data_IF_821964708694
#
_entry.id   IF_821964708694
#
_cell.length_a   1.000
_cell.length_b   1.000
_cell.length_c   1.000
_cell.angle_alpha   90.00
_cell.angle_beta   90.00
_cell.angle_gamma   90.00
#
_symmetry.space_group_name_H-M   'P 1'
#
loop_
_entity.id
_entity.type
_entity.pdbx_description
1 polymer ?
#
# COMPACT_ATOMS: atom_id res chain seq x y z
N UNK A 1 4.14 -12.98 4.16
CA UNK A 1 2.95 -12.66 4.56
C UNK A 1 1.81 -11.89 4.20
N UNK A 2 0.46 -12.50 4.76
CA UNK A 2 -0.46 -11.99 4.08
C UNK A 2 -1.47 -11.09 5.43
N UNK A 3 -2.59 -10.28 4.88
CA UNK A 3 -3.47 -10.15 6.10
C UNK A 3 -4.19 -11.70 5.74
N UNK A 4 -5.18 -11.57 7.21
CA UNK A 4 -5.75 -13.10 7.53
C UNK A 4 -6.80 -13.05 6.57
N UNK A 5 -7.39 -13.98 6.17
CA UNK A 5 -8.56 -13.58 5.17
C UNK A 5 -10.04 -12.56 5.26
N UNK A 6 -10.16 -12.81 6.94
CA UNK A 6 -11.23 -11.76 7.06
C UNK A 6 -10.53 -9.86 7.38
N UNK A 7 -9.83 -9.91 7.57
CA UNK A 7 -8.92 -8.75 7.12
C UNK A 7 -8.62 -8.14 5.93
N UNK A 8 -8.52 -9.11 5.11
CA UNK A 8 -8.16 -8.81 3.39
C UNK A 8 -9.54 -8.57 3.08
N UNK A 9 -10.62 -9.37 3.47
CA UNK A 9 -12.16 -9.12 2.62
C UNK A 9 -12.61 -7.33 3.79
N UNK A 10 -12.39 -7.45 4.90
CA UNK A 10 -12.47 -6.24 5.59
C UNK A 10 -11.84 -4.99 4.67
N UNK A 11 -10.65 -5.09 4.23
CA UNK A 11 -10.23 -4.28 3.87
C UNK A 11 -10.62 -3.80 2.12
N UNK A 12 -10.94 -4.82 1.19
CA UNK A 12 -11.69 -4.51 0.03
C UNK A 12 -13.21 -3.33 0.51
N UNK A 13 -13.52 -4.17 1.41
CA UNK A 13 -14.91 -3.99 1.91
C UNK A 13 -14.91 -2.63 1.89
N UNK A 14 -14.05 -1.74 2.78
CA UNK A 14 -13.95 -0.27 3.25
C UNK A 14 -12.97 0.82 2.03
N UNK A 15 -12.42 -0.18 1.09
CA UNK A 15 -11.56 0.48 0.24
C UNK A 15 -12.35 1.03 -0.67
N UNK A 16 -12.78 -0.29 -1.66
CA UNK A 16 -14.00 -0.05 -2.89
C UNK A 16 -14.40 1.34 -2.41
N UNK A 17 -15.52 1.26 -1.82
CA UNK A 17 -16.75 2.22 -1.39
C UNK A 17 -15.71 3.44 -1.36
N UNK A 18 -14.92 3.32 -0.87
CA UNK A 18 -13.75 4.99 -0.45
C UNK A 18 -14.14 5.61 -2.22
N UNK A 19 -13.17 4.34 -2.48
CA UNK A 19 -12.64 4.79 -4.28
C UNK A 19 -13.73 5.08 -5.14
N UNK A 20 -15.19 4.34 -4.73
CA UNK A 20 -15.91 4.88 -5.86
C UNK A 20 -16.82 6.41 -5.25
N UNK A 21 -16.58 6.72 -4.38
CA UNK A 21 -17.09 7.55 -3.58
C UNK A 21 -16.27 8.87 -4.51
N UNK A 22 -14.65 8.69 -4.28
CA UNK A 22 -13.94 9.57 -4.88
C UNK A 22 -14.27 10.00 -6.07
N UNK A 23 -14.37 8.49 -7.11
CA UNK A 23 -14.73 8.71 -8.38
C UNK A 23 -15.55 9.04 -9.01
N UNK A 24 -17.16 9.31 -7.94
CA UNK A 24 -18.14 9.41 -8.59
C UNK A 24 -18.40 11.03 -8.08
N UNK A 25 -17.73 11.60 -6.67
CA UNK A 25 -17.79 12.90 -6.40
C UNK A 25 -17.02 13.91 -7.05
N UNK A 26 -15.64 13.40 -7.67
CA UNK A 26 -14.83 14.35 -8.51
C UNK A 26 -14.42 13.83 -9.69
N UNK A 27 -14.96 12.85 -10.48
CA UNK A 27 -15.64 12.70 -11.80
C UNK A 27 -13.60 11.95 -12.05
N UNK A 28 -12.79 11.49 -11.34
CA UNK A 28 -11.46 11.73 -11.42
C UNK A 28 -11.17 10.41 -12.64
N UNK A 29 -11.94 9.36 -12.59
CA UNK A 29 -11.72 8.29 -14.37
C UNK A 29 -13.43 8.11 -14.59
N UNK A 30 -13.42 8.57 -15.56
CA UNK A 30 -15.04 8.63 -16.31
C UNK A 30 -14.79 7.10 -17.17
N UNK A 31 -13.38 6.20 -17.03
CA UNK A 31 -14.13 5.08 -17.47
C UNK A 31 -14.66 3.84 -16.80
N UNK A 32 -14.42 4.39 -15.45
CA UNK A 32 -15.15 3.25 -13.96
C UNK A 32 -17.02 4.23 -13.67
N UNK A 33 -17.70 3.37 -14.31
CA UNK A 33 -19.15 3.54 -13.65
C UNK A 33 -19.32 3.97 -12.19
N UNK A 34 -18.72 2.61 -11.74
CA UNK A 34 -19.08 1.82 -10.44
C UNK A 34 -17.84 0.84 -10.02
N UNK A 35 -17.05 0.86 -9.52
CA UNK A 35 -16.30 0.66 -8.62
C UNK A 35 -16.56 -0.90 -7.77
N UNK A 36 -17.42 -0.67 -7.35
CA UNK A 36 -17.92 -1.65 -6.01
C UNK A 36 -19.12 -2.50 -6.80
N UNK A 37 -19.06 -2.56 -8.26
CA UNK A 37 -20.20 -3.27 -8.85
C UNK A 37 -19.39 -4.40 -9.27
N UNK A 38 -20.30 -5.42 -10.03
CA UNK A 38 -19.54 -6.81 -10.38
C UNK A 38 -18.55 -7.02 -11.70
N UNK A 39 -18.60 -5.87 -11.98
CA UNK A 39 -17.52 -6.08 -13.28
C UNK A 39 -16.03 -6.11 -12.94
N UNK A 40 -15.21 -6.44 -13.98
CA UNK A 40 -13.55 -6.57 -14.28
C UNK A 40 -13.37 -5.18 -13.58
N UNK A 41 -12.61 -4.82 -12.80
CA UNK A 41 -11.36 -3.92 -12.77
C UNK A 41 -10.62 -4.18 -13.43
N UNK A 42 -9.88 -2.98 -14.11
CA UNK A 42 -8.68 -3.17 -14.49
C UNK A 42 -7.94 -2.38 -13.35
N UNK A 43 -6.58 -3.22 -12.88
CA UNK A 43 -5.77 -1.87 -11.87
C UNK A 43 -5.64 -0.64 -12.87
N UNK A 44 -4.46 -1.09 -13.76
CA UNK A 44 -4.48 0.62 -14.46
C UNK A 44 -5.21 1.70 -13.96
N UNK A 45 -6.66 1.44 -14.34
CA UNK A 45 -7.78 2.38 -14.42
C UNK A 45 -8.23 2.58 -12.44
N UNK A 46 -8.91 1.86 -11.68
CA UNK A 46 -8.43 1.92 -10.11
C UNK A 46 -7.35 2.47 -9.42
N UNK A 47 -6.54 2.70 -10.23
CA UNK A 47 -4.91 3.03 -9.70
C UNK A 47 -5.02 4.96 -9.98
N UNK A 48 -5.69 5.17 -10.89
CA UNK A 48 -5.77 6.97 -10.77
C UNK A 48 -6.76 7.45 -10.00
N UNK A 49 -7.40 6.12 -9.43
CA UNK A 49 -8.38 7.12 -8.38
C UNK A 49 -7.82 6.58 -7.23
N UNK A 50 -7.26 5.93 -6.69
CA UNK A 50 -6.16 5.86 -5.64
C UNK A 50 -5.54 6.70 -5.19
N UNK A 51 -4.37 7.26 -6.53
CA UNK A 51 -3.58 8.19 -6.78
C UNK A 51 -3.90 9.70 -6.44
N UNK A 52 -5.79 9.95 -6.71
CA UNK A 52 -6.59 11.21 -6.44
C UNK A 52 -6.31 11.36 -4.68
N UNK A 53 -7.22 9.84 -4.57
CA UNK A 53 -7.11 9.78 -3.06
C UNK A 53 -6.19 10.17 -1.86
N UNK A 54 -4.92 9.36 -2.44
CA UNK A 54 -3.98 9.75 -1.46
C UNK A 54 -3.02 10.88 -1.83
N UNK A 55 -3.40 11.77 -3.10
CA UNK A 55 -2.72 13.39 -3.25
C UNK A 55 -3.92 14.18 -2.38
N UNK A 56 -5.20 13.61 -2.21
CA UNK A 56 -6.29 14.64 -1.69
C UNK A 56 -6.84 14.10 -0.52
N UNK A 57 -6.19 13.66 0.55
CA UNK A 57 -6.38 13.05 1.88
C UNK A 57 -7.55 13.44 2.62
N UNK A 58 -7.85 14.81 2.08
CA UNK A 58 -9.60 15.31 2.38
C UNK A 58 -10.76 14.88 1.94
N UNK A 59 -10.76 13.85 1.07
CA UNK A 59 -11.95 12.97 0.67
C UNK A 59 -12.22 12.06 1.64
N UNK A 60 -11.01 11.93 2.43
CA UNK A 60 -11.12 10.12 3.72
C UNK A 60 -12.01 11.45 4.88
N UNK A 61 -12.04 12.44 5.09
CA UNK A 61 -12.76 13.21 5.45
C UNK A 61 -14.02 13.62 5.32
N UNK A 62 -14.50 13.45 4.10
CA UNK A 62 -15.72 14.20 3.43
C UNK A 62 -16.31 12.77 3.32
N UNK A 63 -15.88 11.76 2.82
CA UNK A 63 -16.28 10.37 2.77
C UNK A 63 -17.17 9.55 4.22
N UNK A 64 -16.02 9.79 5.44
CA UNK A 64 -16.22 9.67 6.47
C UNK A 64 -17.38 10.38 6.99
N UNK A 65 -18.16 11.53 6.66
CA UNK A 65 -19.08 12.63 6.90
C UNK A 65 -20.36 12.33 6.31
N UNK A 66 -19.84 11.62 5.16
CA UNK A 66 -21.37 11.63 4.08
C UNK A 66 -21.87 9.77 4.77
N UNK A 67 -20.85 9.17 5.03
CA UNK A 67 -21.53 7.36 4.96
C UNK A 67 -20.94 7.62 6.75
N UNK A 68 -21.78 6.85 7.24
CA UNK A 68 -21.78 6.40 8.98
C UNK A 68 -21.43 4.58 8.88
N UNK A 69 -20.46 4.72 9.50
CA UNK A 69 -19.50 3.44 9.68
C UNK A 69 -19.58 3.22 11.15
N UNK A 70 -19.48 1.44 11.19
CA UNK A 70 -19.21 1.47 12.35
C UNK A 70 -17.75 1.77 12.91
N UNK A 71 -17.37 2.52 14.74
CA UNK A 71 -16.51 3.21 15.00
C UNK A 71 -15.14 2.68 14.53
N UNK A 72 -14.80 0.88 14.83
CA UNK A 72 -13.90 0.21 14.41
C UNK A 72 -13.59 0.33 12.77
N UNK A 73 -14.59 0.57 11.89
CA UNK A 73 -14.01 0.77 10.53
C UNK A 73 -14.05 1.85 10.21
N UNK A 74 -14.90 3.13 10.82
CA UNK A 74 -14.21 4.59 10.64
C UNK A 74 -12.99 4.74 11.60
N UNK A 75 -12.79 4.06 12.33
CA UNK A 75 -11.30 4.45 12.83
C UNK A 75 -10.05 3.90 12.19
N UNK A 76 -10.55 2.63 10.96
CA UNK A 76 -9.13 2.20 10.19
C UNK A 76 -9.45 2.91 9.13
N UNK A 77 -10.33 3.33 8.23
CA UNK A 77 -10.35 4.34 7.15
C UNK A 77 -9.65 5.51 7.35
N UNK A 78 -10.48 5.79 8.39
CA UNK A 78 -9.21 6.93 9.15
C UNK A 78 -7.69 7.34 9.37
N UNK A 79 -7.40 5.84 9.65
CA UNK A 79 -5.61 5.70 9.77
C UNK A 79 -5.43 6.02 8.69
N UNK A 80 -6.13 5.49 7.50
CA UNK A 80 -5.39 5.57 6.12
C UNK A 80 -4.80 7.11 5.88
N UNK A 81 -5.02 8.52 6.28
CA UNK A 81 -4.79 9.40 6.61
C UNK A 81 -3.00 9.91 6.59
N UNK A 82 -2.18 8.17 7.00
CA UNK A 82 -1.35 8.09 7.36
C UNK A 82 -0.20 7.54 6.33
N UNK A 83 -0.68 7.35 5.22
CA UNK A 83 -0.33 7.00 3.77
C UNK A 83 0.79 7.92 3.55
N UNK A 84 1.77 6.85 3.14
CA UNK A 84 2.84 6.98 2.69
C UNK A 84 2.80 6.55 1.09
N UNK A 85 3.19 7.71 0.34
CA UNK A 85 3.59 7.52 -1.35
C UNK A 85 4.71 7.54 -1.70
N UNK A 86 5.48 6.59 -2.14
CA UNK A 86 6.68 7.44 -3.12
C UNK A 86 7.24 5.89 -3.79
N UNK A 87 8.48 6.32 -3.95
CA UNK A 87 9.55 5.26 -4.31
C UNK A 87 10.14 4.44 -2.87
N UNK A 88 9.82 2.99 -3.14
CA UNK A 88 10.64 1.99 -2.01
C UNK A 88 11.30 0.88 -2.78
N UNK A 89 12.46 0.46 -2.47
CA UNK A 89 13.53 -0.73 -2.70
C UNK A 89 12.67 -1.89 -2.28
N UNK A 90 12.13 -3.22 -3.05
CA UNK A 90 11.71 -4.25 -1.93
C UNK A 90 13.17 -4.84 -1.91
N UNK A 91 13.71 -4.99 -1.10
CA UNK A 91 14.81 -5.86 -0.49
C UNK A 91 14.94 -7.16 -0.16
N UNK A 92 13.40 -7.55 0.87
CA UNK A 92 13.96 -9.15 1.15
C UNK A 92 12.79 -9.08 1.73
N UNK A 93 12.04 -10.92 1.29
CA UNK A 93 10.96 -11.22 1.96
C UNK A 93 11.28 -11.82 3.56
N UNK A 94 10.87 -12.12 4.29
CA UNK A 94 11.02 -12.58 5.89
C UNK A 94 9.60 -13.04 6.45
N UNK A 95 9.73 -14.01 7.20
CA UNK A 95 8.45 -14.48 7.99
C UNK A 95 7.16 -13.47 7.97
N UNK A 96 7.60 -12.03 9.10
CA UNK A 96 6.96 -10.99 9.41
C UNK A 96 6.44 -10.31 8.57
N UNK A 97 6.92 -10.05 6.87
CA UNK A 97 6.25 -9.32 5.79
C UNK A 97 7.64 -9.17 4.61
N UNK A 98 7.57 -8.03 4.28
CA UNK A 98 8.49 -7.71 3.08
C UNK A 98 9.41 -6.64 3.45
N UNK A 99 10.35 -6.16 3.58
CA UNK A 99 11.09 -5.01 3.73
C UNK A 99 11.16 -4.15 2.77
N UNK A 100 10.27 -2.51 2.74
CA UNK A 100 10.85 -1.88 2.08
C UNK A 100 11.49 -1.01 2.55
N UNK A 101 12.13 0.01 2.02
CA UNK A 101 13.50 0.88 2.20
C UNK A 101 12.51 2.10 1.13
N UNK A 102 12.28 3.39 2.08
CA UNK A 102 12.07 4.10 1.20
C UNK A 102 13.08 5.11 0.43
N UNK A 103 13.16 5.05 -0.95
CA UNK A 103 14.14 5.44 -1.50
C UNK A 103 14.59 7.31 -1.14
N UNK A 104 13.56 7.84 -0.69
CA UNK A 104 13.75 9.21 0.01
C UNK A 104 15.02 9.47 1.15
N UNK A 105 14.29 8.59 2.32
CA UNK A 105 14.60 8.77 3.81
C UNK A 105 15.06 7.73 3.97
N UNK A 106 15.59 6.88 3.23
CA UNK A 106 15.96 5.17 3.46
C UNK A 106 15.46 4.91 4.97
N UNK A 107 13.93 4.97 5.15
CA UNK A 107 13.21 4.57 6.30
C UNK A 107 12.76 3.22 6.34
N UNK A 108 12.97 2.05 6.90
CA UNK A 108 12.80 0.77 7.27
C UNK A 108 11.27 0.51 7.44
N UNK A 109 10.48 0.07 6.30
CA UNK A 109 9.04 -0.54 6.90
C UNK A 109 8.74 -2.21 6.79
N UNK A 110 7.86 -2.74 7.90
CA UNK A 110 7.76 -4.21 7.24
C UNK A 110 6.26 -3.96 6.74
N UNK A 111 6.12 -4.74 5.36
CA UNK A 111 5.01 -4.01 4.96
C UNK A 111 4.61 -5.89 4.47
N UNK A 112 3.12 -6.30 4.66
CA UNK A 112 2.41 -7.21 4.28
C UNK A 112 1.63 -7.31 3.46
N UNK A 113 1.40 -8.27 2.41
CA UNK A 113 0.85 -8.33 1.04
C UNK A 113 -0.88 -8.54 1.92
N UNK A 114 -1.74 -8.32 1.23
CA UNK A 114 -3.43 -8.30 1.03
C UNK A 114 -3.74 -9.89 1.28
N UNK A 115 -3.96 -10.15 0.07
CA UNK A 115 -4.17 -11.58 -0.43
C UNK A 115 -2.87 -12.16 -1.07
N UNK A 116 -2.61 -12.06 -1.78
CA UNK A 116 -0.85 -12.99 -2.48
C UNK A 116 0.37 -11.89 -1.32
N UNK A 117 1.04 -12.65 -0.73
CA UNK A 117 2.45 -11.89 -0.30
C UNK A 117 3.28 -11.87 -1.23
N UNK A 118 4.12 -10.46 -0.77
CA UNK A 118 5.10 -9.97 -2.29
C UNK A 118 5.99 -10.98 -2.61
N UNK A 119 6.76 -11.78 -1.89
CA UNK A 119 7.49 -13.23 -2.28
C UNK A 119 6.91 -13.63 -3.54
N UNK A 120 5.37 -14.30 -3.33
CA UNK A 120 4.60 -14.78 -4.45
C UNK A 120 4.26 -14.19 -5.53
N UNK A 121 4.00 -12.49 -5.19
CA UNK A 121 3.61 -11.47 -5.99
C UNK A 121 5.37 -11.13 -7.33
N UNK A 122 6.33 -11.48 -6.57
CA UNK A 122 7.33 -11.10 -7.38
C UNK A 122 8.22 -12.63 -7.15
N UNK A 123 8.31 -13.42 -7.04
CA UNK A 123 8.98 -14.75 -6.79
C UNK A 123 9.77 -14.84 -8.41
N UNK A 124 9.60 -14.39 -9.14
CA UNK A 124 10.82 -14.64 -10.62
C UNK A 124 11.34 -13.32 -10.19
N UNK A 125 10.93 -12.55 -10.00
CA UNK A 125 12.13 -11.01 -9.75
C UNK A 125 13.49 -11.24 -9.00
N UNK A 126 14.63 -11.24 -9.44
CA UNK A 126 15.34 -11.29 -8.09
C UNK A 126 15.30 -9.95 -7.91
N UNK A 127 15.67 -10.15 -5.91
CA UNK A 127 15.82 -9.00 -5.23
C UNK A 127 16.93 -8.37 -5.52
N UNK A 128 17.62 -6.96 -5.38
CA UNK A 128 16.26 -5.48 -4.89
C UNK A 128 15.60 -5.45 -6.08
N UNK A 129 14.20 -4.82 -5.79
CA UNK A 129 13.37 -3.80 -6.83
C UNK A 129 12.72 -2.57 -6.48
N UNK A 130 12.84 -1.84 -7.95
CA UNK A 130 12.51 -0.37 -6.83
C UNK A 130 10.99 -0.52 -7.42
N UNK A 131 9.92 -0.02 -6.77
CA UNK A 131 8.34 0.14 -6.61
C UNK A 131 7.95 1.30 -6.68
N UNK A 132 6.90 1.61 -7.32
CA UNK A 132 5.96 3.07 -7.06
C UNK A 132 4.72 2.41 -6.23
N UNK A 133 4.68 2.68 -5.00
CA UNK A 133 3.61 2.38 -4.20
C UNK A 133 3.09 3.08 -2.76
N UNK A 134 1.66 3.20 -2.68
CA UNK A 134 1.41 3.69 -1.39
C UNK A 134 1.29 2.62 0.01
N UNK A 135 1.87 2.71 0.98
CA UNK A 135 1.89 2.11 2.37
C UNK A 135 0.64 2.89 3.18
N UNK A 136 0.04 1.92 3.63
CA UNK A 136 -0.70 2.42 4.60
C UNK A 136 -1.08 1.59 5.65
N UNK A 137 -1.84 2.33 6.77
CA UNK A 137 -1.72 1.45 7.77
C UNK A 137 -2.95 0.36 7.82
N UNK A 138 -2.93 -0.51 8.07
CA UNK A 138 -4.50 -1.53 8.48
C UNK A 138 -3.90 -2.37 9.63
N UNK A 139 -4.92 -1.72 10.90
CA UNK A 139 -4.44 -2.26 12.16
C UNK A 139 -3.29 -2.00 12.92
N UNK A 140 -2.71 -3.00 13.16
CA UNK A 140 -1.59 -3.11 13.78
C UNK A 140 -0.18 -3.53 12.51
N UNK A 141 -0.89 -3.50 11.39
CA UNK A 141 0.59 -3.82 10.14
C UNK A 141 0.44 -2.74 9.29
N UNK A 142 1.77 -2.79 8.39
CA UNK A 142 1.84 -1.82 7.53
C UNK A 142 1.20 -2.80 6.04
N UNK A 143 0.11 -2.30 5.43
CA UNK A 143 0.16 -2.98 4.01
C UNK A 143 0.37 -1.75 2.95
N UNK A 144 0.01 -1.85 1.80
CA UNK A 144 -0.32 -1.02 0.03
C UNK A 144 -1.44 -1.33 -0.23
N UNK A 145 -1.73 -0.57 -0.93
CA UNK A 145 -3.30 -0.31 -1.42
C UNK A 145 -3.55 -1.17 -2.64
N UNK A 146 -2.38 -1.85 -3.04
CA UNK A 146 -2.36 -2.89 -3.90
C UNK A 146 -2.13 -2.86 -5.57
N UNK A 147 -1.76 -1.80 -5.46
CA UNK A 147 -1.58 -0.66 -6.79
C UNK A 147 -0.60 -0.42 -6.64
N UNK A 148 0.93 -1.23 -7.16
CA UNK A 148 1.84 -1.00 -6.93
C UNK A 148 2.90 -0.79 -8.58
N UNK A 149 3.81 -0.10 -8.85
CA UNK A 149 4.24 0.11 -10.35
C UNK A 149 5.77 -0.35 -9.63
N UNK A 150 6.63 -0.88 -10.75
CA UNK A 150 7.41 -2.17 -10.79
C UNK A 150 8.29 -0.91 -11.33
N UNK A 151 9.43 -0.54 -11.12
CA UNK A 151 10.76 0.67 -11.76
C UNK A 151 11.25 -0.84 -12.97
N UNK A 152 11.59 0.11 -14.12
CA UNK A 152 12.56 -0.77 -14.80
C UNK A 152 14.11 -0.31 -14.60
N UNK A 153 14.31 -0.59 -13.03
CA UNK A 153 15.90 -0.42 -12.64
C UNK A 153 16.14 -1.92 -12.38
N UNK A 154 17.74 -2.19 -13.23
CA UNK A 154 18.44 -2.93 -12.50
C UNK A 154 19.82 -2.23 -11.18
N UNK A 155 19.54 -3.23 -10.37
CA UNK A 155 20.44 -2.86 -8.94
C UNK A 155 21.91 -3.41 -9.07
N UNK A 156 23.02 -2.72 -9.30
CA UNK A 156 23.96 -3.61 -9.35
C UNK A 156 24.98 -3.82 -7.88
N UNK A 157 25.63 -4.79 -7.74
CA UNK A 157 25.99 -4.95 -6.63
C UNK A 157 26.38 -4.17 -5.48
N UNK A 158 26.90 -2.81 -5.59
CA UNK A 158 27.36 -1.99 -5.09
C UNK A 158 25.71 -1.95 -3.92
N UNK A 159 24.52 -0.95 -4.99
CA UNK A 159 23.63 -0.79 -4.30
C UNK A 159 22.96 -1.94 -3.52
N UNK A 160 22.94 -3.31 -3.61
CA UNK A 160 22.56 -4.79 -3.30
C UNK A 160 23.31 -4.28 -1.85
N UNK A 161 24.30 -4.17 -1.92
CA UNK A 161 24.88 -3.94 -0.58
C UNK A 161 24.42 -2.88 0.12
N UNK A 162 24.79 -2.02 -0.43
CA UNK A 162 23.75 -0.76 0.75
C UNK A 162 22.61 -0.58 1.24
N UNK A 163 21.52 -1.38 0.47
CA UNK A 163 20.22 -1.65 1.08
C UNK A 163 20.21 -2.88 2.28
N UNK A 164 20.94 -3.90 2.18
CA UNK A 164 21.55 -4.47 2.88
C UNK A 164 21.73 -3.91 4.33
N UNK A 165 22.54 -3.19 4.11
CA UNK A 165 23.34 -2.20 5.48
C UNK A 165 22.27 -1.43 6.03
N UNK A 166 21.46 -0.40 4.93
CA UNK A 166 20.43 -0.06 5.59
C UNK A 166 19.89 -0.85 6.45
N UNK A 167 18.76 -2.10 6.38
CA UNK A 167 18.44 -3.06 6.76
C UNK A 167 18.96 -3.15 7.71
N UNK A 168 20.39 -3.87 7.79
CA UNK A 168 20.99 -3.95 9.01
C UNK A 168 21.11 -3.26 10.17
N UNK A 169 21.21 -1.80 9.87
CA UNK A 169 21.36 -1.11 10.86
C UNK A 169 19.69 -0.43 11.54
N UNK A 170 18.80 -0.54 10.67
CA UNK A 170 17.35 -0.24 11.14
C UNK A 170 17.20 -1.50 11.92
N UNK A 171 17.66 -2.78 11.62
CA UNK A 171 17.20 -3.43 13.07
C UNK A 171 17.82 -3.45 13.72
N UNK A 172 19.46 -3.39 14.02
CA UNK A 172 20.33 -3.02 15.23
C UNK A 172 19.45 -2.02 15.83
N UNK A 173 19.40 -1.29 15.20
CA UNK A 173 18.87 0.19 16.17
C UNK A 173 17.29 0.08 16.84
N UNK A 174 16.71 -0.91 16.44
CA UNK A 174 15.30 -1.58 16.28
C UNK A 174 13.99 -0.03 15.80
N UNK A 175 14.92 0.25 14.22
CA UNK A 175 14.12 1.46 13.94
C UNK A 175 13.45 0.96 12.90
N UNK A 176 12.91 -0.08 12.29
CA UNK A 176 12.00 -0.51 11.35
C UNK A 176 10.73 -0.53 12.07
N UNK A 177 10.29 0.19 10.97
CA UNK A 177 8.24 0.59 11.27
C UNK A 177 7.74 -0.48 10.91
N UNK A 178 6.83 -1.31 11.86
CA UNK A 178 5.78 -2.16 11.55
C UNK A 178 4.68 -1.54 11.62
N UNK A 179 4.11 -0.40 12.22
CA UNK A 179 3.04 0.32 12.12
C UNK A 179 3.15 2.12 11.52
N UNK A 180 1.78 2.53 10.83
CA UNK A 180 2.10 3.81 10.81
C UNK A 180 1.28 4.79 11.79
#
# INVERSE_FOLDING_TARGET
MTLDKNDAKLFYELWFPLLDYANKKYKVNTNLENITGAQKLEPSEVKIVADHVWEHISVIDEYLSDYDLPDEYRSIVLSWKKCISGQFVLERHLKKGSVFISADTQEVYMVNGIITSWEEMFFYRPLPILLKATLIPFRDKIISDGLVITCNVCFGKGYSSEFKDIYMNAKKNKSIHFSL
#
